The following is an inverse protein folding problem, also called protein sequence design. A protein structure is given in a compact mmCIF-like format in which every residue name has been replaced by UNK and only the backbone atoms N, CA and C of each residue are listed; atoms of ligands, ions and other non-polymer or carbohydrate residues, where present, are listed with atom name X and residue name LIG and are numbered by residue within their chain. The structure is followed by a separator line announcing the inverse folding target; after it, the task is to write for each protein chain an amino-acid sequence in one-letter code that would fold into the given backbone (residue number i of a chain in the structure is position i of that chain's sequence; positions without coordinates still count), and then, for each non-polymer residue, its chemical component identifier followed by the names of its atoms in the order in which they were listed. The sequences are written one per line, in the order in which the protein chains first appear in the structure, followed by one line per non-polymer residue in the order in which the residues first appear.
data_IF_878024354295
#
_entry.id   IF_878024354295
#
_cell.length_a   1.000
_cell.length_b   1.000
_cell.length_c   1.000
_cell.angle_alpha   90.00
_cell.angle_beta   90.00
_cell.angle_gamma   90.00
#
_symmetry.space_group_name_H-M   'P 1'
#
loop_
_entity.id
_entity.type
_entity.pdbx_description
1 polymer ?
#
# COMPACT_ATOMS: atom_id res chain seq x y z
N UNK A 1 -10.74 -0.67 -12.82
CA UNK A 1 -10.59 -1.89 -13.02
C UNK A 1 -8.90 -2.34 -14.05
N UNK A 2 -8.60 -0.88 -14.96
CA UNK A 2 -7.20 -1.18 -15.33
C UNK A 2 -5.91 -1.25 -14.41
N UNK A 3 -6.64 0.15 -13.72
CA UNK A 3 -5.50 0.39 -12.44
C UNK A 3 -5.31 -0.28 -11.14
N UNK A 4 -5.95 -0.85 -10.58
CA UNK A 4 -6.46 -2.09 -9.96
C UNK A 4 -5.34 -3.46 -10.79
N UNK A 5 -5.24 -3.65 -11.71
CA UNK A 5 -4.36 -5.00 -11.89
C UNK A 5 -2.99 -4.22 -12.08
N UNK A 6 -2.92 -3.03 -12.97
CA UNK A 6 -1.93 -2.27 -12.64
C UNK A 6 -0.95 -2.12 -11.41
N UNK A 7 -1.85 -1.69 -10.23
CA UNK A 7 -1.59 -1.58 -9.26
C UNK A 7 -1.25 -3.38 -8.59
N UNK A 8 -2.06 -4.52 -8.85
CA UNK A 8 -1.48 -5.76 -8.02
C UNK A 8 -0.33 -6.48 -8.91
N UNK A 9 -0.50 -6.02 -10.40
CA UNK A 9 1.16 -6.49 -10.72
C UNK A 9 2.33 -6.01 -10.28
N UNK A 10 2.18 -4.35 -10.14
CA UNK A 10 3.58 -4.06 -9.29
C UNK A 10 3.75 -4.39 -8.06
N UNK A 11 2.46 -4.81 -7.49
CA UNK A 11 3.04 -5.10 -5.82
C UNK A 11 3.04 -6.71 -5.69
N UNK A 12 2.87 -7.48 -6.90
CA UNK A 12 4.03 -8.84 -7.35
C UNK A 12 5.06 -8.67 -7.57
N UNK A 13 5.41 -7.85 -8.12
CA UNK A 13 6.69 -7.41 -8.74
C UNK A 13 7.76 -7.36 -7.63
N UNK A 14 7.07 -5.87 -6.33
CA UNK A 14 7.71 -5.87 -5.53
C UNK A 14 7.72 -7.01 -4.33
N UNK A 15 6.81 -7.49 -4.30
CA UNK A 15 6.84 -9.24 -3.31
C UNK A 15 7.96 -10.05 -4.05
N UNK A 16 8.20 -10.22 -5.35
CA UNK A 16 9.07 -11.26 -5.61
C UNK A 16 10.49 -10.57 -5.75
N UNK A 17 10.59 -9.48 -5.85
CA UNK A 17 11.92 -9.15 -5.77
C UNK A 17 12.39 -8.72 -4.13
N UNK A 18 11.73 -8.71 -2.83
CA UNK A 18 11.61 -9.15 -1.72
C UNK A 18 12.37 -10.43 -1.54
N UNK A 19 11.57 -11.05 -2.10
CA UNK A 19 11.33 -12.97 -1.95
C UNK A 19 13.12 -12.98 -2.41
N UNK A 20 13.74 -12.35 -4.02
CA UNK A 20 15.04 -12.89 -4.60
C UNK A 20 15.81 -12.02 -3.64
N UNK A 21 15.54 -10.29 -2.98
CA UNK A 21 16.48 -9.77 -2.24
C UNK A 21 16.89 -10.53 -0.99
N UNK A 22 16.12 -11.36 0.04
CA UNK A 22 16.04 -12.54 0.71
C UNK A 22 16.94 -13.51 0.69
N UNK A 23 16.32 -14.01 -0.55
CA UNK A 23 17.47 -15.30 -0.93
C UNK A 23 19.05 -15.05 -0.82
N UNK A 24 18.83 -13.72 -1.15
CA UNK A 24 20.60 -13.47 -1.12
C UNK A 24 21.16 -12.48 -0.13
N UNK A 25 20.54 -12.91 1.04
CA UNK A 25 20.91 -12.51 2.35
C UNK A 25 21.20 -10.65 1.74
N UNK A 26 20.64 -10.28 1.27
CA UNK A 26 21.35 -8.38 1.22
C UNK A 26 20.09 -7.84 2.20
N UNK A 27 18.87 -8.52 3.17
CA UNK A 27 18.20 -7.59 3.47
C UNK A 27 17.80 -8.89 4.93
N UNK A 28 17.66 -7.46 6.23
CA UNK A 28 17.53 -8.25 7.04
C UNK A 28 16.24 -9.27 7.61
N UNK A 29 15.89 -9.83 8.32
CA UNK A 29 14.77 -10.78 8.22
C UNK A 29 13.56 -9.72 8.92
N UNK A 30 13.73 -8.62 9.70
CA UNK A 30 12.83 -7.66 10.09
C UNK A 30 12.71 -7.12 9.19
N UNK A 31 13.22 -6.01 8.38
CA UNK A 31 13.21 -5.57 7.13
C UNK A 31 12.39 -6.19 6.22
N UNK A 32 12.60 -7.58 5.61
CA UNK A 32 12.20 -8.86 4.66
C UNK A 32 10.55 -8.69 5.36
N UNK A 33 10.18 -8.84 6.41
CA UNK A 33 8.90 -9.03 7.19
C UNK A 33 8.15 -8.11 7.09
N UNK A 34 8.64 -6.78 7.59
CA UNK A 34 8.16 -5.44 7.42
C UNK A 34 7.75 -5.17 6.32
N UNK A 35 8.25 -5.08 4.62
CA UNK A 35 7.81 -5.08 3.67
C UNK A 35 6.94 -5.71 3.19
N UNK A 36 7.35 -7.18 3.53
CA UNK A 36 6.21 -8.31 2.98
C UNK A 36 4.80 -7.48 3.64
N UNK A 37 4.73 -7.74 5.15
CA UNK A 37 2.97 -7.00 5.40
C UNK A 37 3.09 -5.67 4.96
N UNK A 38 3.88 -5.12 4.58
CA UNK A 38 3.34 -3.78 3.97
C UNK A 38 2.46 -3.96 2.47
N UNK A 39 3.43 -4.63 1.65
CA UNK A 39 2.74 -5.61 0.34
C UNK A 39 1.98 -5.60 0.37
N UNK A 40 1.49 -6.55 1.61
CA UNK A 40 0.12 -7.59 1.53
C UNK A 40 -0.95 -6.90 1.91
N UNK A 41 -0.68 -5.55 3.30
CA UNK A 41 -1.26 -5.03 3.23
C UNK A 41 -2.19 -4.01 2.08
N UNK A 42 -1.59 -3.65 1.28
CA UNK A 42 -1.48 -2.54 -0.04
C UNK A 42 -2.57 -3.67 -0.75
N UNK A 43 -2.29 -4.86 -1.34
CA UNK A 43 -2.40 -6.19 -2.13
C UNK A 43 -4.20 -5.84 -1.55
N UNK A 44 -4.47 -6.27 -0.09
CA UNK A 44 -5.39 -6.23 0.42
C UNK A 44 -6.24 -5.03 0.34
N UNK A 45 -5.67 -3.88 0.58
CA UNK A 45 -6.63 -2.44 0.44
C UNK A 45 -7.23 -2.19 -1.05
N UNK A 46 -5.68 -2.96 -2.28
CA UNK A 46 -6.96 -3.09 -3.55
C UNK A 46 -7.83 -4.22 -4.06
N UNK A 47 -7.68 -5.22 -3.71
CA UNK A 47 -8.53 -6.18 -3.48
C UNK A 47 -10.16 -6.23 -3.51
N UNK A 48 -9.78 -5.28 -2.10
CA UNK A 48 -11.32 -4.61 -1.43
C UNK A 48 -11.89 -2.99 -1.72
N UNK A 49 -11.48 -2.81 -2.82
CA UNK A 49 -11.64 -1.32 -3.22
C UNK A 49 -12.94 -1.47 -3.42
N UNK A 50 -13.65 -2.35 -4.06
CA UNK A 50 -15.47 -2.32 -3.93
C UNK A 50 -15.82 -2.12 -2.69
N UNK A 51 -15.20 -2.51 -1.56
CA UNK A 51 -16.11 -2.94 -0.24
C UNK A 51 -15.50 -1.42 0.30
N UNK A 52 -14.26 -1.12 -0.06
CA UNK A 52 -13.90 0.79 0.03
C UNK A 52 -14.95 1.88 -0.21
N UNK A 53 -15.24 1.60 -1.40
CA UNK A 53 -15.93 2.66 -2.45
C UNK A 53 -17.18 2.58 -1.88
N UNK A 54 -18.14 1.71 -1.49
CA UNK A 54 -19.30 1.76 -0.30
C UNK A 54 -19.21 2.01 0.82
N UNK A 55 -18.05 1.84 1.77
CA UNK A 55 -17.51 2.56 2.82
C UNK A 55 -17.37 4.67 2.70
N UNK A 56 -16.71 4.33 1.60
CA UNK A 56 -16.51 6.12 1.34
C UNK A 56 -17.19 6.54 0.71
N UNK A 57 -18.54 6.11 0.20
CA UNK A 57 -19.49 6.84 0.06
C UNK A 57 -20.59 7.16 0.98
N UNK A 58 -20.87 5.86 1.48
CA UNK A 58 -21.16 6.31 2.79
C UNK A 58 -21.32 7.15 3.91
N UNK A 59 -19.56 7.51 3.88
CA UNK A 59 -19.28 8.74 4.87
C UNK A 59 -19.50 9.94 3.81
N UNK A 60 -20.02 10.14 2.88
CA UNK A 60 -19.82 11.05 2.29
C UNK A 60 -19.17 11.67 1.40
N UNK A 61 -18.03 10.89 0.81
CA UNK A 61 -17.33 11.15 0.22
C UNK A 61 -17.84 10.72 -1.45
N UNK A 62 -17.68 11.40 -2.42
CA UNK A 62 -17.69 11.27 -3.59
C UNK A 62 -17.27 10.98 -4.72
N UNK A 63 -15.90 10.73 -4.32
CA UNK A 63 -14.97 10.51 -4.78
C UNK A 63 -14.39 8.47 -4.80
N UNK A 64 -13.79 8.04 -5.96
CA UNK A 64 -13.48 6.23 -6.20
C UNK A 64 -12.80 6.55 -4.73
N UNK A 65 -13.27 5.00 -3.91
CA UNK A 65 -12.33 4.31 -2.97
C UNK A 65 -10.78 4.56 -3.49
N UNK A 66 -10.01 4.50 -4.71
CA UNK A 66 -8.75 4.57 -5.33
C UNK A 66 -7.99 6.19 -5.05
N UNK A 67 -9.37 7.06 -5.33
CA UNK A 67 -8.90 8.60 -4.92
C UNK A 67 -8.33 8.73 -3.15
N UNK A 68 -9.48 8.04 -2.16
CA UNK A 68 -9.25 8.05 -1.10
C UNK A 68 -8.13 7.08 -0.39
N UNK A 69 -8.10 6.32 -1.03
CA UNK A 69 -6.64 5.98 -0.85
C UNK A 69 -5.35 6.59 -1.30
N UNK A 70 -5.16 6.80 -1.97
CA UNK A 70 -4.26 7.72 -2.82
C UNK A 70 -3.67 8.85 -1.55
N UNK A 71 -5.28 9.63 -1.40
CA UNK A 71 -4.97 10.93 -0.68
C UNK A 71 -4.44 10.51 0.71
N UNK A 72 -4.93 9.51 1.51
CA UNK A 72 -4.65 8.80 2.80
C UNK A 72 -3.23 8.60 2.77
N UNK A 73 -2.62 7.78 1.99
CA UNK A 73 -1.30 7.72 1.84
C UNK A 73 -0.77 8.69 1.29
N UNK A 74 -0.74 9.93 0.61
CA UNK A 74 -0.45 11.39 0.80
C UNK A 74 -0.26 11.68 1.90
N UNK A 75 -1.26 11.68 2.94
CA UNK A 75 -1.43 12.33 4.29
C UNK A 75 -0.58 11.74 5.07
N UNK A 76 -0.69 10.12 5.36
CA UNK A 76 0.20 9.13 5.99
C UNK A 76 2.00 9.82 5.48
N UNK A 77 2.32 9.64 4.53
CA UNK A 77 3.24 9.96 4.08
C UNK A 77 4.17 11.35 4.49
N UNK A 78 3.05 12.39 4.48
CA UNK A 78 3.30 13.67 5.14
C UNK A 78 3.59 13.31 6.53
N UNK A 79 2.48 12.76 7.39
CA UNK A 79 2.68 12.95 8.54
C UNK A 79 3.95 12.01 9.24
N UNK A 80 4.39 11.15 8.19
CA UNK A 80 5.68 10.25 8.69
C UNK A 80 7.05 11.08 8.45
N UNK A 81 7.00 12.24 7.91
CA UNK A 81 7.70 13.02 7.53
C UNK A 81 8.09 14.09 8.25
N UNK A 82 7.14 14.79 8.94
CA UNK A 82 6.69 15.38 9.78
C UNK A 82 7.23 14.95 11.04
N UNK A 83 6.66 13.71 11.35
CA UNK A 83 7.62 12.78 12.19
C UNK A 83 9.04 12.29 12.65
N UNK A 84 9.88 12.35 11.38
CA UNK A 84 10.88 12.10 11.26
C UNK A 84 11.42 13.50 11.26
N UNK A 85 11.19 14.81 10.97
CA UNK A 85 11.51 15.86 11.13
C UNK A 85 11.19 16.87 12.66
N UNK A 86 10.59 16.23 12.87
CA UNK A 86 10.22 16.81 14.61
C UNK A 86 11.17 16.12 15.37
N UNK A 87 12.29 16.51 15.69
CA UNK A 87 12.34 15.61 17.01
C UNK A 87 11.96 16.42 18.59
#
# INVERSE_FOLDING_TARGET
MLQQIIALIIIAFFLARLLWQKQKKQIAVTEFIFWFLFWLLAASAIIFLKWLDKLVGSLGFSGSGIDTLLYLSIALLFYLIFKLRLK
#
